data_IF_916180501767
#
_entry.id   IF_916180501767
#
_cell.length_a   1.000
_cell.length_b   1.000
_cell.length_c   1.000
_cell.angle_alpha   90.00
_cell.angle_beta   90.00
_cell.angle_gamma   90.00
#
_symmetry.space_group_name_H-M   'P 1'
#
loop_
_entity.id
_entity.type
_entity.pdbx_description
1 polymer ?
#
# COMPACT_ATOMS: atom_id res chain seq x y z
N UNK A 1 -14.38 -7.71 18.20
CA UNK A 1 -13.90 -9.20 17.24
C UNK A 1 -13.87 -9.06 15.89
N UNK A 2 -12.97 -7.77 15.66
CA UNK A 2 -12.54 -7.90 14.05
C UNK A 2 -10.97 -7.83 13.77
N UNK A 3 -10.07 -8.39 14.86
CA UNK A 3 -9.06 -8.23 14.89
C UNK A 3 -8.34 -9.50 14.07
N UNK A 4 -9.09 -10.17 13.73
CA UNK A 4 -8.16 -11.79 13.51
C UNK A 4 -7.89 -12.60 12.14
N UNK A 5 -8.13 -11.46 10.94
CA UNK A 5 -7.58 -11.58 9.58
C UNK A 5 -6.20 -10.87 9.39
N UNK A 6 -5.82 -9.43 9.65
CA UNK A 6 -5.21 -8.69 9.65
C UNK A 6 -3.96 -8.77 9.98
N UNK A 7 -3.67 -9.43 11.42
CA UNK A 7 -2.51 -9.81 11.99
C UNK A 7 -1.76 -11.05 11.31
N UNK A 8 -2.22 -12.10 11.16
CA UNK A 8 -1.98 -13.24 9.73
C UNK A 8 -1.51 -13.04 8.41
N UNK A 9 -1.82 -11.78 8.42
CA UNK A 9 -1.66 -11.17 6.71
C UNK A 9 -0.34 -10.77 6.70
N UNK A 10 -0.57 -9.33 7.98
CA UNK A 10 1.01 -9.14 8.11
C UNK A 10 2.19 -9.89 8.23
N UNK A 11 1.68 -11.05 9.21
CA UNK A 11 2.69 -11.77 9.77
C UNK A 11 3.25 -12.69 8.25
N UNK A 12 2.15 -12.85 7.40
CA UNK A 12 2.74 -13.12 6.20
C UNK A 12 3.73 -12.77 5.49
N UNK A 13 3.26 -11.25 5.42
CA UNK A 13 4.25 -10.48 4.79
C UNK A 13 5.57 -10.30 5.07
N UNK A 14 5.72 -10.12 6.58
CA UNK A 14 7.10 -9.89 6.98
C UNK A 14 7.68 -10.89 6.43
N UNK A 15 7.31 -12.31 6.74
CA UNK A 15 7.63 -13.63 6.44
C UNK A 15 8.22 -13.50 5.27
N UNK A 16 7.38 -12.94 3.97
CA UNK A 16 8.07 -13.25 2.92
C UNK A 16 9.06 -12.30 2.22
N UNK A 17 8.81 -11.19 2.98
CA UNK A 17 10.16 -10.45 2.70
C UNK A 17 11.52 -10.96 3.25
N UNK A 18 11.63 -11.26 4.44
CA UNK A 18 12.43 -11.90 5.20
C UNK A 18 13.19 -13.29 4.24
N UNK A 19 12.30 -14.02 4.07
CA UNK A 19 12.63 -14.72 3.23
C UNK A 19 13.87 -14.71 2.21
N UNK A 20 13.12 -13.80 1.32
CA UNK A 20 13.53 -13.02 0.54
C UNK A 20 15.01 -11.88 0.29
N UNK A 21 14.84 -11.39 1.67
CA UNK A 21 16.01 -10.78 2.20
C UNK A 21 15.52 -8.80 1.73
N UNK A 22 14.52 -8.93 1.11
CA UNK A 22 13.70 -7.66 0.66
C UNK A 22 13.07 -6.72 1.97
N UNK A 23 12.87 -5.65 1.42
CA UNK A 23 12.47 -4.35 2.43
C UNK A 23 11.24 -4.17 2.02
N UNK A 24 10.53 -3.40 2.62
CA UNK A 24 9.35 -2.53 2.18
C UNK A 24 9.24 -1.42 2.79
N UNK A 25 8.57 -0.17 2.44
CA UNK A 25 7.66 0.62 2.68
C UNK A 25 6.52 0.73 1.98
N UNK A 26 5.41 1.87 2.81
CA UNK A 26 4.21 2.54 2.58
C UNK A 26 4.00 3.95 2.43
N UNK A 27 2.99 3.93 1.72
CA UNK A 27 2.83 5.49 0.80
C UNK A 27 0.84 5.21 1.05
N UNK A 28 0.39 6.13 2.40
CA UNK A 28 -1.17 5.60 3.02
C UNK A 28 -2.03 7.30 2.48
N UNK A 29 -3.24 6.83 2.01
CA UNK A 29 -3.56 7.90 2.25
C UNK A 29 -5.04 7.49 3.07
N UNK A 30 -6.35 7.06 2.09
CA UNK A 30 -7.16 6.53 3.49
C UNK A 30 -7.21 5.98 4.20
N UNK A 31 -6.29 5.00 4.67
CA UNK A 31 -5.55 4.32 5.37
C UNK A 31 -4.96 4.75 6.48
N UNK A 32 -4.47 6.03 6.24
CA UNK A 32 -4.34 6.85 7.59
C UNK A 32 -3.11 6.60 8.23
N UNK A 33 -2.30 5.55 8.09
CA UNK A 33 -1.39 4.81 8.95
C UNK A 33 -1.50 3.58 9.79
N UNK A 34 -2.50 2.83 9.61
CA UNK A 34 -3.41 1.64 9.71
C UNK A 34 -1.72 0.56 9.37
N UNK A 35 -1.82 0.71 7.90
CA UNK A 35 -1.39 -0.28 7.30
C UNK A 35 0.27 -0.64 8.02
N UNK A 36 1.14 0.65 7.83
CA UNK A 36 2.61 0.88 8.98
C UNK A 36 2.34 0.29 10.16
N UNK A 37 1.28 0.36 10.69
CA UNK A 37 0.66 0.03 12.11
C UNK A 37 0.78 -1.54 12.24
N UNK A 38 0.33 -1.88 11.50
CA UNK A 38 0.19 -3.49 11.24
C UNK A 38 1.57 -3.97 11.09
N UNK A 39 2.49 -3.62 9.73
CA UNK A 39 3.56 -4.06 9.47
C UNK A 39 4.33 -4.28 11.01
N UNK A 40 4.45 -2.94 11.88
CA UNK A 40 4.57 -2.88 12.89
C UNK A 40 4.33 -3.92 14.30
N UNK A 41 3.18 -4.06 14.47
CA UNK A 41 2.99 -5.06 15.55
C UNK A 41 3.60 -6.53 15.52
N UNK A 42 4.20 -6.88 14.19
CA UNK A 42 4.79 -8.13 14.10
C UNK A 42 6.26 -8.08 14.69
N UNK A 43 6.55 -9.36 15.36
CA UNK A 43 7.84 -9.16 15.68
C UNK A 43 9.15 -9.81 14.97
N UNK A 44 10.10 -8.96 14.63
CA UNK A 44 10.99 -8.99 13.54
C UNK A 44 10.93 -7.93 12.71
N UNK A 45 9.80 -7.32 12.50
CA UNK A 45 9.02 -6.60 11.23
C UNK A 45 10.20 -5.27 10.79
N UNK A 46 11.29 -5.39 11.90
CA UNK A 46 11.84 -3.78 11.89
C UNK A 46 13.29 -4.40 10.73
N UNK A 47 13.35 -5.95 10.69
CA UNK A 47 14.22 -6.29 9.29
C UNK A 47 14.10 -5.66 8.15
N UNK A 48 12.42 -5.83 7.75
CA UNK A 48 12.32 -5.49 6.58
C UNK A 48 11.26 -4.08 6.28
N UNK A 49 11.00 -3.76 7.29
CA UNK A 49 10.15 -2.58 7.20
C UNK A 49 10.79 -1.18 7.51
N UNK A 50 10.94 -0.57 6.43
CA UNK A 50 11.83 0.34 6.69
C UNK A 50 11.07 1.74 6.96
N UNK A 51 9.67 2.11 6.81
CA UNK A 51 9.13 3.12 7.29
C UNK A 51 7.73 3.67 6.09
N UNK A 52 7.46 4.38 6.40
CA UNK A 52 6.38 5.25 5.76
C UNK A 52 5.65 6.19 5.54
N UNK A 53 4.98 6.99 4.76
CA UNK A 53 4.53 8.03 4.90
C UNK A 53 2.82 7.99 4.83
N UNK A 54 2.39 9.25 5.79
CA UNK A 54 1.19 9.11 5.46
C UNK A 54 0.70 10.75 4.80
N UNK A 55 0.69 10.46 2.98
CA UNK A 55 0.42 11.76 2.34
C UNK A 55 -1.26 12.09 2.63
N UNK A 56 -2.04 12.36 3.73
CA UNK A 56 -3.29 12.01 3.20
C UNK A 56 -3.76 13.67 2.23
N UNK A 57 -3.12 14.64 2.52
CA UNK A 57 -3.24 15.61 1.71
C UNK A 57 -2.83 15.78 0.36
N UNK A 58 -3.39 16.31 -0.64
CA UNK A 58 -2.97 15.96 -1.88
C UNK A 58 -1.29 16.84 -1.97
N UNK A 59 -1.04 17.72 -1.51
CA UNK A 59 0.14 18.61 -1.25
C UNK A 59 1.51 17.54 -1.16
N UNK A 60 1.50 16.85 -0.17
CA UNK A 60 2.50 16.07 0.23
C UNK A 60 2.68 14.66 -0.61
N UNK A 61 1.71 14.51 -1.19
CA UNK A 61 1.64 13.42 -2.25
C UNK A 61 2.76 14.08 -3.21
N UNK A 62 2.87 15.12 -3.34
CA UNK A 62 3.29 15.79 -4.28
C UNK A 62 4.72 16.22 -3.75
N UNK A 63 4.85 16.69 -3.03
CA UNK A 63 5.95 17.38 -2.15
C UNK A 63 6.75 16.34 -1.43
N UNK A 64 6.66 15.18 -1.04
CA UNK A 64 7.09 14.04 -0.43
C UNK A 64 7.25 12.76 -1.31
N UNK A 65 6.08 12.39 -1.78
CA UNK A 65 6.61 11.36 -2.62
C UNK A 65 6.61 11.59 -4.06
N UNK A 66 6.80 12.94 -4.68
CA UNK A 66 7.29 13.47 -5.74
C UNK A 66 6.25 13.00 -7.12
N UNK A 67 4.74 12.98 -6.34
CA UNK A 67 4.17 12.33 -7.83
C UNK A 67 4.08 13.44 -8.67
N UNK A 68 3.86 13.45 -9.67
CA UNK A 68 3.95 14.41 -10.49
C UNK A 68 2.18 15.30 -10.19
N UNK A 69 2.03 16.96 -10.29
CA UNK A 69 1.42 17.68 -10.13
C UNK A 69 0.24 17.34 -11.41
N UNK A 70 0.71 17.30 -12.93
CA UNK A 70 0.38 17.21 -13.78
C UNK A 70 -0.35 15.87 -13.86
N UNK A 71 -0.21 14.56 -13.55
CA UNK A 71 -0.87 13.51 -13.16
C UNK A 71 -2.00 13.41 -12.02
N UNK A 72 -1.86 14.29 -10.98
CA UNK A 72 -2.83 14.69 -10.11
C UNK A 72 -4.10 15.50 -10.62
N UNK A 73 -3.89 16.56 -11.72
CA UNK A 73 -4.38 17.35 -12.17
C UNK A 73 -5.25 16.79 -13.52
N UNK A 74 -4.34 15.82 -14.38
CA UNK A 74 -4.88 15.13 -15.29
C UNK A 74 -6.10 13.50 -14.61
N UNK A 75 -5.48 12.49 -13.64
CA UNK A 75 -6.52 11.66 -13.39
C UNK A 75 -6.96 11.74 -11.48
N UNK A 76 -6.64 12.71 -11.64
CA UNK A 76 -6.95 12.69 -9.74
C UNK A 76 -5.99 12.27 -8.68
N UNK A 77 -6.37 12.56 -7.46
CA UNK A 77 -5.55 11.53 -6.49
C UNK A 77 -6.27 10.11 -6.41
N UNK A 78 -7.53 10.00 -6.42
CA UNK A 78 -8.35 8.36 -6.19
C UNK A 78 -7.84 7.85 -8.01
N UNK A 79 -6.77 7.25 -8.29
CA UNK A 79 -6.36 7.09 -9.07
C UNK A 79 -5.29 5.49 -9.15
N UNK A 80 -5.72 4.74 -10.39
CA UNK A 80 -4.47 3.99 -10.47
C UNK A 80 -3.16 4.58 -10.95
N UNK A 81 -3.16 5.40 -11.39
CA UNK A 81 -1.89 6.24 -12.11
C UNK A 81 -1.45 7.01 -10.53
N UNK A 82 -2.27 7.67 -9.65
CA UNK A 82 -1.56 8.66 -8.46
C UNK A 82 -1.36 7.03 -7.35
N UNK A 83 -1.70 6.04 -7.13
CA UNK A 83 -1.64 4.94 -6.35
C UNK A 83 -0.03 4.51 -6.82
N UNK A 84 0.55 4.46 -8.43
CA UNK A 84 1.47 3.75 -8.84
C UNK A 84 2.71 4.83 -8.45
N UNK A 85 2.22 5.78 -8.69
CA UNK A 85 3.18 6.79 -8.64
C UNK A 85 3.36 7.36 -7.03
N UNK A 86 2.42 7.17 -6.01
CA UNK A 86 2.92 6.90 -4.88
C UNK A 86 4.36 5.68 -4.01
N UNK A 87 3.50 4.82 -4.70
CA UNK A 87 4.20 3.41 -4.13
C UNK A 87 5.78 3.65 -4.61
N UNK A 88 6.16 3.98 -6.10
CA UNK A 88 7.40 4.86 -6.58
C UNK A 88 8.02 5.69 -5.56
N UNK A 89 7.05 7.04 -5.31
CA UNK A 89 7.69 7.35 -4.23
C UNK A 89 8.68 7.38 -3.60
N UNK A 90 7.77 6.39 -2.65
CA UNK A 90 7.96 6.25 -1.06
C UNK A 90 9.27 4.85 -1.11
N UNK A 91 9.37 4.09 -2.47
CA UNK A 91 10.59 2.91 -2.87
C UNK A 91 11.70 4.17 -3.00
N UNK A 92 11.74 5.08 -4.01
CA UNK A 92 12.62 6.29 -3.80
C UNK A 92 13.05 7.09 -2.50
N UNK A 93 12.20 7.12 -1.97
CA UNK A 93 12.28 8.10 -0.34
C UNK A 93 12.86 7.40 0.58
N UNK A 94 12.73 5.94 0.62
CA UNK A 94 13.18 5.07 1.66
C UNK A 94 14.59 3.93 1.11
N UNK A 95 14.76 4.27 0.06
CA UNK A 95 15.75 2.98 -0.73
C UNK A 95 14.82 1.47 -0.95
N UNK A 96 13.46 1.57 0.30
CA UNK A 96 13.23 -0.11 0.17
C UNK A 96 13.16 -0.74 -1.31
N UNK A 97 13.14 -2.21 -1.55
CA UNK A 97 13.21 -3.37 -2.44
C UNK A 97 11.75 -3.08 -2.83
N UNK A 98 10.61 -2.74 -2.20
CA UNK A 98 9.36 -2.40 -2.39
C UNK A 98 8.72 -1.35 -1.92
N UNK A 99 7.55 -0.18 -2.69
CA UNK A 99 7.07 0.37 -2.14
C UNK A 99 4.94 -0.07 -2.08
N UNK A 100 4.57 -0.17 -1.25
CA UNK A 100 2.80 -0.20 -1.56
C UNK A 100 2.15 0.80 -0.75
N UNK A 101 1.29 0.89 -1.66
CA UNK A 101 0.50 2.50 -1.45
C UNK A 101 -1.21 2.00 -1.62
N UNK A 102 -1.68 3.21 -1.02
CA UNK A 102 -3.46 2.84 -0.80
C UNK A 102 -3.24 4.52 -1.20
N UNK A 103 -4.56 4.13 -1.95
CA UNK A 103 -5.62 6.05 -2.81
C UNK A 103 -6.85 4.91 -2.57
N UNK A 104 -7.63 6.05 -1.99
CA UNK A 104 -9.25 5.86 -2.56
C UNK A 104 -10.33 6.81 -1.40
N UNK A 105 -11.49 6.44 -1.48
CA UNK A 105 -12.77 6.90 -1.42
C UNK A 105 -12.99 6.34 -0.06
N UNK A 106 -12.86 6.40 1.76
CA UNK A 106 -13.15 5.82 2.52
C UNK A 106 -14.60 6.01 3.09
N UNK A 107 -15.44 7.18 2.68
CA UNK A 107 -16.68 8.08 3.00
C UNK A 107 -16.49 8.87 4.41
N UNK A 108 -17.65 9.40 4.77
CA UNK A 108 -19.10 9.07 3.98
C UNK A 108 -19.70 9.48 2.40
N UNK A 109 -18.89 10.62 2.72
CA UNK A 109 -18.96 11.37 1.19
C UNK A 109 -18.30 10.86 0.02
N UNK A 110 -18.63 11.14 -0.92
CA UNK A 110 -17.57 10.97 -2.38
C UNK A 110 -16.46 12.05 -2.50
N UNK A 111 -15.52 11.46 -3.11
CA UNK A 111 -14.75 12.53 -3.48
C UNK A 111 -13.90 12.20 -4.77
N UNK A 112 -13.92 13.49 -5.76
CA UNK A 112 -13.71 13.39 -6.93
C UNK A 112 -14.52 12.73 -8.40
N UNK A 113 -15.76 13.11 -7.39
CA UNK A 113 -17.01 12.28 -8.32
C UNK A 113 -17.11 10.51 -8.14
N UNK A 114 -15.86 10.20 -7.59
CA UNK A 114 -15.84 8.70 -7.42
C UNK A 114 -16.69 7.96 -5.97
N UNK A 115 -16.96 7.01 -6.17
CA UNK A 115 -18.46 6.39 -5.18
C UNK A 115 -17.37 5.91 -4.07
N UNK A 116 -17.61 6.10 -2.46
CA UNK A 116 -17.26 5.71 -1.12
C UNK A 116 -17.07 4.00 -1.33
N UNK A 117 -15.79 3.45 -1.07
CA UNK A 117 -15.35 2.49 -1.63
C UNK A 117 -14.38 2.46 -2.96
N UNK A 118 -14.43 2.52 -3.70
CA UNK A 118 -13.52 2.92 -4.84
C UNK A 118 -11.67 3.29 -4.37
N UNK A 119 -11.34 2.08 -4.00
CA UNK A 119 -9.71 1.90 -3.40
C UNK A 119 -8.68 2.07 -4.71
N UNK A 120 -7.70 2.18 -4.79
CA UNK A 120 -6.33 1.85 -5.54
C UNK A 120 -5.54 1.16 -4.95
N UNK A 121 -4.70 0.51 -4.60
CA UNK A 121 -4.05 -0.06 -4.01
C UNK A 121 -2.38 -0.55 -5.13
N UNK A 122 -1.12 -0.28 -5.29
CA UNK A 122 -0.39 -0.11 -6.01
C UNK A 122 0.91 -0.48 -5.00
N UNK A 123 1.50 -1.54 -6.01
CA UNK A 123 3.11 -1.78 -5.49
C UNK A 123 4.15 -1.78 -6.58
N UNK A 124 4.87 -1.05 -5.67
CA UNK A 124 6.29 -1.06 -7.03
C UNK A 124 7.40 -1.57 -6.39
N UNK A 125 8.26 -2.63 -7.51
CA UNK A 125 8.97 -3.69 -6.87
C UNK A 125 10.19 -3.33 -8.24
N UNK A 126 11.29 -3.84 -7.86
CA UNK A 126 12.49 -3.88 -8.49
C UNK A 126 12.25 -4.33 -10.17
N UNK A 127 12.73 -4.29 -11.33
CA UNK A 127 12.96 -4.67 -12.60
C UNK A 127 11.10 -4.51 -13.32
N UNK A 128 10.55 -3.38 -13.20
CA UNK A 128 9.25 -2.77 -13.60
C UNK A 128 8.71 -4.03 -12.87
N UNK A 129 8.73 -4.73 -11.73
CA UNK A 129 7.42 -5.46 -11.05
C UNK A 129 6.60 -5.15 -9.85
N UNK A 130 5.71 -4.09 -11.39
CA UNK A 130 4.93 -2.99 -10.76
C UNK A 130 3.42 -3.46 -10.30
N UNK A 131 2.29 -3.68 -9.87
CA UNK A 131 0.97 -4.10 -9.94
C UNK A 131 0.34 -3.24 -9.73
N UNK A 132 -0.87 -2.90 -9.67
CA UNK A 132 -1.91 -1.91 -9.38
C UNK A 132 -3.45 -2.87 -9.37
N UNK A 133 -4.24 -2.97 -8.18
CA UNK A 133 -5.07 -3.35 -7.84
C UNK A 133 -6.20 -2.11 -7.70
N UNK A 134 -7.79 -2.31 -8.65
CA UNK A 134 -8.83 -1.54 -8.30
C UNK A 134 -10.01 -2.29 -7.70
N UNK A 135 -10.48 -1.70 -6.39
CA UNK A 135 -11.42 -2.32 -5.65
C UNK A 135 -12.87 -1.44 -5.65
N UNK A 136 -13.79 -1.89 -5.57
CA UNK A 136 -14.78 -1.58 -5.04
C UNK A 136 -15.26 -1.75 -3.67
N UNK A 137 -15.04 -1.33 -2.75
CA UNK A 137 -15.41 -1.94 -0.95
C UNK A 137 -17.11 -1.40 -0.73
N UNK A 138 -17.67 -2.09 -0.35
CA UNK A 138 -18.79 -1.69 0.46
C UNK A 138 -18.38 -1.97 2.03
N UNK A 139 -19.29 -0.61 2.56
CA UNK A 139 -19.24 -0.52 4.20
C UNK A 139 -19.09 0.88 4.40
N UNK A 140 -19.15 0.83 6.15
CA UNK A 140 -18.43 2.39 6.28
C UNK A 140 -17.31 2.50 6.52
N UNK A 141 -16.65 3.66 6.75
CA UNK A 141 -15.50 4.45 6.55
C UNK A 141 -14.65 3.12 7.15
N UNK A 142 -14.23 2.79 8.58
CA UNK A 142 -13.45 1.78 9.48
C UNK A 142 -13.42 0.47 8.60
N UNK A 143 -14.48 0.09 7.99
CA UNK A 143 -14.72 -1.28 7.21
C UNK A 143 -13.65 -1.28 6.17
N UNK A 144 -13.98 -0.22 5.15
CA UNK A 144 -13.07 0.35 4.14
C UNK A 144 -12.21 0.44 4.57
N UNK A 145 -11.26 1.03 5.05
CA UNK A 145 -10.00 1.13 5.70
C UNK A 145 -9.27 -0.25 6.07
N UNK A 146 -9.98 -0.83 7.16
CA UNK A 146 -9.81 -2.16 7.25
C UNK A 146 -9.34 -2.92 6.15
N UNK A 147 -10.10 -3.36 5.33
CA UNK A 147 -10.14 -4.19 4.14
C UNK A 147 -9.04 -3.62 2.99
N UNK A 148 -8.86 -2.11 3.08
CA UNK A 148 -8.25 -1.65 2.26
C UNK A 148 -6.46 -2.35 2.52
N UNK A 149 -6.41 -2.13 3.98
CA UNK A 149 -4.85 -2.80 4.17
C UNK A 149 -4.80 -4.51 4.01
N UNK A 150 -5.58 -5.08 4.19
CA UNK A 150 -6.19 -6.51 4.37
C UNK A 150 -5.58 -6.53 2.77
N UNK A 151 -6.09 -6.07 1.58
CA UNK A 151 -5.73 -6.34 0.44
C UNK A 151 -4.31 -5.51 -0.06
N UNK A 152 -3.62 -4.37 0.49
CA UNK A 152 -2.47 -4.21 0.59
C UNK A 152 -1.44 -4.78 0.88
N UNK A 153 -1.34 -6.22 2.30
CA UNK A 153 -1.07 -7.12 2.28
C UNK A 153 -0.99 -8.01 1.63
N UNK A 154 -2.21 -8.38 0.96
CA UNK A 154 -2.12 -9.45 0.10
C UNK A 154 -1.40 -9.24 -1.22
N UNK A 155 -1.72 -8.33 -1.37
CA UNK A 155 -1.16 -7.99 -3.23
C UNK A 155 0.74 -7.86 -2.80
N UNK A 156 1.18 -7.45 -1.45
CA UNK A 156 2.52 -7.79 -1.28
C UNK A 156 2.83 -8.87 -1.17
N UNK A 157 2.30 -9.81 -0.61
CA UNK A 157 2.59 -11.46 -0.26
C UNK A 157 2.31 -12.19 -1.64
N UNK A 158 1.52 -11.52 -2.54
CA UNK A 158 1.23 -12.26 -3.99
C UNK A 158 2.40 -11.96 -4.91
N UNK A 159 3.20 -10.24 -5.00
CA UNK A 159 3.88 -10.47 -5.72
C UNK A 159 5.74 -10.29 -5.01
N UNK A 160 6.13 -10.77 -4.12
CA UNK A 160 7.20 -10.75 -3.10
C UNK A 160 7.42 -12.48 -4.05
N UNK A 161 8.60 -12.97 -4.65
CA UNK A 161 8.76 -13.78 -5.28
C UNK A 161 8.81 -14.91 -3.99
N UNK A 162 8.48 -16.21 -4.24
CA UNK A 162 8.71 -17.35 -3.10
C UNK A 162 9.77 -17.94 -3.54
N UNK A 163 10.42 -18.87 -2.41
CA UNK A 163 11.05 -19.86 -2.85
C UNK A 163 10.96 -20.63 -3.97
N UNK A 164 11.36 -20.80 -5.30
CA UNK A 164 10.86 -21.88 -6.21
C UNK A 164 11.58 -23.28 -5.41
N UNK A 165 10.49 -24.17 -5.08
CA UNK A 165 11.35 -25.40 -4.34
C UNK A 165 12.34 -25.91 -5.75
N UNK A 166 13.24 -25.57 -4.97
CA UNK A 166 14.67 -26.30 -5.83
C UNK A 166 14.31 -27.55 -6.61
N UNK A 167 14.75 -27.72 -7.55
CA UNK A 167 14.48 -28.74 -8.37
C UNK A 167 15.62 -29.64 -8.31
N UNK A 168 15.40 -30.54 -6.74
CA UNK A 168 16.63 -31.56 -6.53
C UNK A 168 16.63 -32.81 -7.30
#
# INVERSE_FOLDING_TARGET
MRHTTRAPRAAAAVAALQATGATLATAESLTGGRLAALMTEIPGSSEVYLGGVVSYATDLKVEVLDVPRALVEQYGVVSAECALAMAHGVRRLTGATYGVSTTGVAGPDRQEGKQVGTVYIALAGPDGRDAVVALELVGDRGSIQDRTCEEALRVVVAHIPGEEPGLG
#
